data_IF_282869813446
#
_entry.id   IF_282869813446
#
_cell.length_a   1.000
_cell.length_b   1.000
_cell.length_c   1.000
_cell.angle_alpha   90.00
_cell.angle_beta   90.00
_cell.angle_gamma   90.00
#
_symmetry.space_group_name_H-M   'P 1'
#
loop_
_entity.id
_entity.type
_entity.pdbx_description
1 polymer ?
#
# COMPACT_ATOMS: atom_id res chain seq x y z
N UNK A 1 2.56 -13.83 -16.14
CA UNK A 1 1.70 -14.97 -14.76
C UNK A 1 3.15 -14.51 -13.98
N UNK A 2 4.54 -14.53 -14.27
CA UNK A 2 5.43 -14.70 -12.71
C UNK A 2 5.13 -13.45 -12.13
N UNK A 3 4.86 -12.09 -12.78
CA UNK A 3 5.00 -11.15 -12.52
C UNK A 3 3.82 -10.90 -11.70
N UNK A 4 3.13 -11.15 -11.91
CA UNK A 4 1.16 -10.79 -10.90
C UNK A 4 1.47 -12.05 -9.28
N UNK A 5 1.95 -13.11 -9.79
CA UNK A 5 2.42 -14.22 -8.52
C UNK A 5 3.28 -13.19 -7.99
N UNK A 6 4.29 -12.71 -8.40
CA UNK A 6 5.36 -11.89 -7.32
C UNK A 6 4.77 -10.44 -6.51
N UNK A 7 4.31 -10.50 -7.09
CA UNK A 7 2.83 -8.78 -6.59
C UNK A 7 1.73 -9.31 -5.43
N UNK A 8 1.49 -10.79 -5.71
CA UNK A 8 0.83 -11.74 -4.85
C UNK A 8 1.68 -11.39 -3.39
N UNK A 9 2.98 -11.78 -3.80
CA UNK A 9 3.49 -12.46 -2.65
C UNK A 9 3.76 -11.20 -1.63
N UNK A 10 4.46 -10.11 -2.48
CA UNK A 10 4.67 -8.63 -2.04
C UNK A 10 3.12 -8.05 -1.10
N UNK A 11 2.36 -8.58 -1.79
CA UNK A 11 0.79 -8.03 -0.76
C UNK A 11 0.67 -8.36 0.42
N UNK A 12 0.96 -10.27 0.46
CA UNK A 12 1.22 -11.03 1.82
C UNK A 12 1.82 -10.53 2.51
N UNK A 13 3.29 -10.11 1.86
CA UNK A 13 4.11 -9.63 3.05
C UNK A 13 4.52 -8.23 3.24
N UNK A 14 3.48 -7.57 2.65
CA UNK A 14 3.51 -5.88 3.55
C UNK A 14 2.11 -5.89 4.11
N UNK A 15 1.19 -6.83 4.00
CA UNK A 15 -0.02 -7.34 5.33
C UNK A 15 0.73 -7.47 6.77
N UNK A 16 1.51 -8.73 6.56
CA UNK A 16 2.17 -9.44 7.81
C UNK A 16 3.04 -8.42 8.22
N UNK A 17 3.84 -7.78 7.55
CA UNK A 17 4.56 -6.92 8.12
C UNK A 17 4.31 -5.66 8.76
N UNK A 18 2.91 -5.27 8.01
CA UNK A 18 2.07 -3.58 8.67
C UNK A 18 1.43 -4.17 10.00
N UNK A 19 1.36 -5.48 9.74
CA UNK A 19 -0.04 -5.98 11.31
C UNK A 19 0.97 -6.55 12.36
N UNK A 20 2.72 -6.70 11.77
CA UNK A 20 2.98 -7.06 13.43
C UNK A 20 3.60 -5.81 13.95
N UNK A 21 4.38 -4.73 12.95
CA UNK A 21 4.57 -3.01 12.94
C UNK A 21 3.47 -2.20 14.33
N UNK A 22 2.10 -3.42 14.05
CA UNK A 22 1.24 -2.59 15.52
C UNK A 22 0.92 -2.90 16.58
N UNK A 23 1.80 -4.19 16.45
CA UNK A 23 1.76 -4.80 17.84
C UNK A 23 3.44 -4.21 18.69
N UNK A 24 3.92 -3.74 18.17
CA UNK A 24 5.13 -3.03 18.68
C UNK A 24 4.82 -1.49 18.97
N UNK A 25 4.76 -1.21 20.39
CA UNK A 25 4.44 0.26 20.73
C UNK A 25 5.46 1.05 21.01
N UNK A 26 6.99 0.72 20.65
CA UNK A 26 8.01 1.50 20.03
C UNK A 26 8.01 1.27 18.48
N UNK A 27 7.42 1.02 17.79
CA UNK A 27 7.08 1.37 16.39
C UNK A 27 5.88 2.15 16.55
N UNK A 28 6.41 3.36 15.30
CA UNK A 28 5.48 4.77 15.58
C UNK A 28 3.96 4.37 14.69
N UNK A 29 3.04 4.67 14.85
CA UNK A 29 1.81 4.43 14.10
C UNK A 29 1.96 4.88 12.47
N UNK A 30 2.98 6.02 12.13
CA UNK A 30 3.08 6.36 10.68
C UNK A 30 3.85 5.35 9.95
N UNK A 31 4.24 4.30 10.62
CA UNK A 31 5.25 3.22 9.81
C UNK A 31 3.70 2.37 9.24
N UNK A 32 2.96 1.93 9.86
CA UNK A 32 1.74 1.68 9.38
C UNK A 32 1.00 2.13 8.30
N UNK A 33 1.07 3.29 8.25
CA UNK A 33 0.36 3.85 6.94
C UNK A 33 1.25 3.78 6.15
N UNK A 34 2.42 3.55 6.01
CA UNK A 34 3.59 3.91 5.04
C UNK A 34 3.13 2.07 4.72
N UNK A 35 3.16 1.02 5.19
CA UNK A 35 3.05 0.06 5.00
C UNK A 35 1.69 -0.50 3.84
N UNK A 36 0.22 0.37 4.61
CA UNK A 36 -0.93 0.42 4.31
C UNK A 36 -0.53 0.86 2.58
N UNK A 37 0.08 1.84 2.32
CA UNK A 37 0.14 2.78 1.45
C UNK A 37 0.92 1.60 -0.03
N UNK A 38 1.78 1.07 0.39
CA UNK A 38 3.06 0.14 -0.46
C UNK A 38 2.18 -1.42 -0.78
N UNK A 39 1.24 -2.04 0.43
CA UNK A 39 0.61 -3.07 0.17
C UNK A 39 -0.60 -2.15 -1.02
N UNK A 40 -1.70 -0.70 -1.00
CA UNK A 40 -2.08 -0.61 -1.77
C UNK A 40 -1.51 -0.80 -3.28
N UNK A 41 -0.10 0.04 -3.44
CA UNK A 41 0.38 -0.16 -4.58
C UNK A 41 0.50 -1.49 -5.44
N UNK A 42 1.02 -2.09 -4.19
CA UNK A 42 1.27 -3.89 -5.24
C UNK A 42 -0.23 -4.44 -4.98
N UNK A 43 -1.26 -3.91 -4.94
CA UNK A 43 -2.84 -4.60 -5.30
C UNK A 43 -2.69 -3.65 -6.49
N UNK A 44 -3.10 -2.13 -6.60
CA UNK A 44 -2.83 -1.97 -8.20
C UNK A 44 -2.09 -2.64 -8.95
N UNK A 45 -0.98 -2.56 -8.25
CA UNK A 45 0.03 -3.53 -9.66
C UNK A 45 -0.59 -4.89 -10.11
N UNK A 46 -0.78 -5.80 -9.26
CA UNK A 46 -1.38 -7.14 -9.28
C UNK A 46 -2.69 -6.95 -10.44
N UNK A 47 -3.74 -6.36 -10.04
CA UNK A 47 -4.48 -5.95 -11.04
C UNK A 47 -4.31 -5.30 -12.00
N UNK A 48 -3.21 -4.54 -12.49
CA UNK A 48 -2.82 -3.72 -13.33
C UNK A 48 -1.94 -4.31 -14.06
N UNK A 49 -1.41 -5.76 -13.72
CA UNK A 49 -0.07 -5.68 -14.38
C UNK A 49 0.72 -5.43 -15.92
N UNK A 50 -0.22 -4.92 -16.74
CA UNK A 50 0.35 -4.83 -17.80
C UNK A 50 0.08 -3.02 -18.02
N UNK A 51 -0.35 -2.20 -17.30
CA UNK A 51 -0.23 -1.24 -16.82
C UNK A 51 1.21 -0.45 -16.92
N UNK A 52 1.18 0.93 -17.27
CA UNK A 52 2.61 1.55 -16.86
C UNK A 52 2.60 1.82 -15.47
N UNK A 53 3.93 2.07 -14.95
CA UNK A 53 4.38 3.00 -13.56
C UNK A 53 3.59 3.70 -13.10
N UNK A 54 3.76 4.94 -14.27
CA UNK A 54 3.19 6.17 -13.74
C UNK A 54 1.63 6.14 -13.84
N UNK A 55 0.77 5.03 -14.35
CA UNK A 55 -0.67 4.56 -14.50
C UNK A 55 -0.83 4.16 -12.61
N UNK A 56 0.06 3.49 -12.37
CA UNK A 56 0.15 2.69 -11.15
C UNK A 56 -0.21 3.47 -9.64
N UNK A 57 1.18 4.06 -10.13
CA UNK A 57 1.54 5.73 -9.29
C UNK A 57 0.02 6.35 -8.98
N UNK A 58 -0.46 6.62 -9.56
CA UNK A 58 -1.93 8.02 -9.90
C UNK A 58 -2.99 7.10 -9.24
N UNK A 59 -3.08 5.97 -9.52
CA UNK A 59 -4.45 5.26 -8.87
C UNK A 59 -4.35 4.66 -7.77
N UNK A 60 -2.89 4.34 -7.39
CA UNK A 60 -2.81 4.24 -5.65
C UNK A 60 -2.63 5.11 -5.02
N UNK A 61 -2.27 6.29 -5.32
CA UNK A 61 -2.42 7.68 -4.58
C UNK A 61 -3.83 8.22 -4.68
N UNK A 62 -4.43 8.04 -5.65
CA UNK A 62 -6.05 8.26 -5.85
C UNK A 62 -6.81 8.01 -4.57
N UNK A 63 -6.44 6.45 -4.60
CA UNK A 63 -6.96 5.49 -3.73
C UNK A 63 -6.75 5.85 -2.42
N UNK A 64 -5.33 5.69 -2.15
CA UNK A 64 -4.87 6.59 -1.05
C UNK A 64 -5.33 7.83 -0.26
N UNK A 65 -5.09 8.54 -1.06
CA UNK A 65 -6.35 10.33 -1.07
C UNK A 65 -7.83 10.35 -0.55
N UNK A 66 -8.18 9.28 -1.50
CA UNK A 66 -9.64 9.59 -1.49
C UNK A 66 -10.26 9.08 -0.28
N UNK A 67 -9.39 7.65 0.19
CA UNK A 67 -9.79 7.12 1.81
C UNK A 67 -9.69 8.12 2.89
N UNK A 68 -8.36 8.76 2.96
CA UNK A 68 -8.18 9.77 3.65
C UNK A 68 -8.97 11.01 3.65
N UNK A 69 -9.13 11.36 2.50
CA UNK A 69 -10.75 12.72 2.38
C UNK A 69 -11.78 12.41 2.67
N UNK A 70 -12.60 10.78 2.77
CA UNK A 70 -13.37 10.24 2.83
C UNK A 70 -13.32 10.30 4.49
N UNK A 71 -12.31 10.57 5.44
CA UNK A 71 -12.73 10.67 6.74
C UNK A 71 -13.01 11.65 7.14
N UNK A 72 -13.19 12.84 6.28
CA UNK A 72 -13.85 14.21 6.36
C UNK A 72 -15.52 13.86 6.61
N UNK A 73 -15.73 12.97 5.83
CA UNK A 73 -17.71 12.90 5.95
C UNK A 73 -17.61 11.57 7.00
N UNK A 74 -18.66 12.30 7.56
CA UNK A 74 -19.39 11.75 8.87
C UNK A 74 -20.72 11.39 8.82
N UNK A 75 -21.00 10.27 9.04
CA UNK A 75 -22.57 9.88 8.88
C UNK A 75 -22.81 8.53 9.90
N UNK A 76 -23.59 7.80 10.36
CA UNK A 76 -23.83 6.97 11.30
C UNK A 76 -23.45 5.58 10.14
N UNK A 77 -23.74 5.46 9.37
CA UNK A 77 -23.51 4.07 8.25
C UNK A 77 -22.07 3.49 8.51
N UNK A 78 -21.49 4.72 7.83
CA UNK A 78 -20.09 4.61 7.55
C UNK A 78 -19.27 5.04 9.07
N UNK A 79 -19.41 5.38 9.90
CA UNK A 79 -19.27 5.43 11.25
C UNK A 79 -18.80 4.09 12.04
N UNK A 80 -19.79 3.63 11.81
CA UNK A 80 -20.29 2.02 12.06
C UNK A 80 -19.25 1.52 11.59
N UNK A 81 -19.44 1.42 10.17
CA UNK A 81 -18.49 0.52 9.57
C UNK A 81 -16.53 0.52 9.88
N UNK A 82 -16.63 2.18 10.55
CA UNK A 82 -15.12 2.46 10.85
C UNK A 82 -15.05 1.72 12.48
N UNK A 83 -16.12 1.37 13.20
CA UNK A 83 -15.84 0.84 14.21
C UNK A 83 -15.78 -0.31 13.98
N UNK A 84 -15.44 -1.45 13.25
CA UNK A 84 -15.32 -2.40 12.65
C UNK A 84 -13.94 -2.34 12.88
N UNK A 85 -13.11 -3.74 13.25
CA UNK A 85 -11.92 -4.03 12.94
C UNK A 85 -11.32 -4.13 11.62
N UNK A 86 -11.90 -4.42 10.85
CA UNK A 86 -11.92 -4.50 8.68
C UNK A 86 -12.02 -2.97 8.91
N UNK A 87 -13.23 -1.92 8.88
CA UNK A 87 -13.38 -1.01 9.30
C UNK A 87 -12.30 0.06 9.37
N UNK A 88 -12.14 -0.25 10.45
CA UNK A 88 -10.66 0.85 11.00
C UNK A 88 -9.36 0.68 10.13
N UNK A 89 -9.20 -0.83 9.82
CA UNK A 89 -7.77 -0.91 9.57
C UNK A 89 -8.20 -0.45 7.51
N UNK A 90 -9.14 -0.52 7.07
CA UNK A 90 -9.37 -0.16 5.71
C UNK A 90 -9.55 1.45 5.94
N UNK A 91 -10.70 1.78 6.17
CA UNK A 91 -11.12 3.23 6.57
C UNK A 91 -10.53 4.42 7.34
N UNK A 92 -9.62 3.67 8.25
CA UNK A 92 -9.28 4.58 9.36
C UNK A 92 -10.49 5.29 10.24
N UNK A 93 -9.87 6.16 10.93
CA UNK A 93 -11.10 6.91 11.87
C UNK A 93 -11.06 8.08 11.38
N UNK A 94 -9.77 8.81 11.73
CA UNK A 94 -9.37 10.14 11.71
C UNK A 94 -8.50 10.72 10.63
N UNK A 95 -9.31 11.98 9.71
CA UNK A 95 -8.29 12.98 8.95
C UNK A 95 -7.03 13.56 9.79
N UNK A 96 -5.99 12.97 9.07
CA UNK A 96 -4.22 13.70 9.30
C UNK A 96 -3.68 13.95 8.01
N UNK A 97 -3.42 15.53 7.90
CA UNK A 97 -2.89 15.64 6.98
C UNK A 97 -1.12 15.11 6.80
N UNK A 98 -0.43 14.67 7.58
CA UNK A 98 0.50 13.60 7.74
C UNK A 98 0.36 12.38 6.98
N UNK A 99 -0.80 11.90 7.32
CA UNK A 99 -1.41 10.86 6.81
C UNK A 99 -0.90 10.38 4.91
N UNK A 100 -1.15 11.65 4.31
CA UNK A 100 -0.59 12.36 3.40
C UNK A 100 0.38 11.98 2.43
N UNK A 101 1.49 12.40 3.64
CA UNK A 101 3.13 12.54 3.24
C UNK A 101 3.31 11.00 3.74
N UNK A 102 2.83 9.86 4.24
CA UNK A 102 2.84 8.45 5.05
C UNK A 102 2.87 8.22 3.49
N UNK A 103 1.42 7.79 2.97
CA UNK A 103 0.73 7.36 1.80
C UNK A 103 2.03 7.60 0.64
N UNK A 104 2.21 8.52 0.56
CA UNK A 104 3.49 9.42 -0.79
C UNK A 104 4.82 8.57 -0.48
N UNK A 105 5.27 8.61 0.82
CA UNK A 105 6.09 7.88 0.69
C UNK A 105 6.24 6.37 0.89
N UNK A 106 5.07 5.70 1.12
CA UNK A 106 4.60 4.12 1.09
C UNK A 106 4.34 3.71 -0.41
N UNK A 107 3.96 4.70 -1.33
CA UNK A 107 3.69 4.44 -3.10
C UNK A 107 5.29 4.41 -3.33
N UNK A 108 6.19 5.60 -2.88
CA UNK A 108 7.64 5.65 -3.49
C UNK A 108 8.20 5.07 -3.19
N UNK A 109 8.23 3.87 -1.95
CA UNK A 109 8.82 2.60 -1.37
C UNK A 109 8.30 0.79 -2.27
N UNK A 110 7.04 1.60 -2.44
CA UNK A 110 6.28 -0.12 -3.54
C UNK A 110 7.12 0.35 -4.82
N UNK A 111 7.29 1.78 -5.05
CA UNK A 111 8.24 1.70 -6.56
C UNK A 111 9.70 1.07 -6.59
N UNK A 112 10.36 1.44 -5.81
CA UNK A 112 11.18 1.27 -5.65
C UNK A 112 11.69 -0.18 -5.21
N UNK A 113 10.86 -0.77 -4.61
CA UNK A 113 10.90 -2.22 -4.23
C UNK A 113 10.86 -3.56 -5.91
N UNK A 114 9.74 -2.72 -6.42
CA UNK A 114 9.35 -3.27 -7.53
C UNK A 114 10.63 -2.82 -9.12
N UNK A 115 11.10 -1.58 -8.75
CA UNK A 115 11.82 -1.30 -9.73
C UNK A 115 13.43 -2.31 -9.18
N UNK A 116 13.50 -2.85 -7.94
CA UNK A 116 15.04 -3.51 -7.13
C UNK A 116 14.76 -5.07 -7.98
N UNK A 117 13.48 -5.51 -7.61
CA UNK A 117 13.18 -6.74 -7.66
C UNK A 117 13.30 -7.34 -8.74
N UNK A 118 12.91 -6.50 -10.03
CA UNK A 118 12.91 -6.76 -11.26
C UNK A 118 13.85 -6.56 -12.24
N UNK A 119 14.60 -5.45 -11.48
CA UNK A 119 16.18 -5.21 -12.23
C UNK A 119 17.30 -6.17 -11.62
N UNK A 120 17.21 -6.76 -10.47
CA UNK A 120 17.51 -8.48 -10.09
C UNK A 120 17.07 -9.45 -10.98
N UNK A 121 16.22 -9.82 -11.05
CA UNK A 121 16.00 -10.81 -12.22
C UNK A 121 16.20 -10.46 -13.62
N UNK A 122 16.46 -9.21 -13.76
CA UNK A 122 16.94 -8.61 -15.44
C UNK A 122 18.37 -9.51 -15.51
N UNK A 123 18.86 -9.07 -14.18
CA UNK A 123 20.55 -9.15 -14.52
C UNK A 123 20.81 -10.82 -14.33
N UNK A 124 20.08 -11.36 -13.65
CA UNK A 124 20.38 -12.45 -13.43
C UNK A 124 20.04 -13.53 -14.75
N UNK A 125 18.82 -12.98 -15.32
CA UNK A 125 18.52 -13.56 -16.45
C UNK A 125 19.83 -13.76 -17.46
N UNK A 126 19.88 -12.51 -17.60
CA UNK A 126 21.44 -11.97 -18.64
C UNK A 126 22.60 -12.76 -18.29
N UNK A 127 23.05 -12.71 -17.26
CA UNK A 127 23.94 -13.85 -16.40
C UNK A 127 23.94 -15.34 -17.47
N UNK A 128 22.57 -15.90 -17.40
CA UNK A 128 22.65 -17.37 -17.68
C UNK A 128 22.62 -17.32 -18.91
N UNK A 129 22.58 -15.89 -19.92
CA UNK A 129 22.67 -16.44 -21.65
C UNK A 129 24.51 -16.33 -21.69
#
# INVERSE_FOLDING_TARGET
MHKRRTYFILVILTIIIGLLSRQFIFIPLFIGDILWATMVYFICRFLFVEKEPTFIILISLLFCFGIEFSQLYKAPWIDNLRHTLFGRLVLGETFLWGDLLSYTVGIAIGVAIERLTFAKKTTEYLKTL
#
